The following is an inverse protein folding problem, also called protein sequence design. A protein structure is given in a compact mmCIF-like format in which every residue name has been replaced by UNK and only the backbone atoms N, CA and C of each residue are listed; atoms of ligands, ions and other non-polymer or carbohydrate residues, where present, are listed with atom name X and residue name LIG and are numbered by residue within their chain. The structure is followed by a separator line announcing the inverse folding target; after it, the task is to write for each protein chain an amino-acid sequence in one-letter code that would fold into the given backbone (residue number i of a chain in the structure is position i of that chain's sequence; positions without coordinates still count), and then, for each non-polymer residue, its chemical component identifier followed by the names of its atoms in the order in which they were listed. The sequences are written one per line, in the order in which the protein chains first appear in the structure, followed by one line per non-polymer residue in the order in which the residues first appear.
data_IF_566695034590
#
_entry.id   IF_566695034590
#
_cell.length_a   1.000
_cell.length_b   1.000
_cell.length_c   1.000
_cell.angle_alpha   90.00
_cell.angle_beta   90.00
_cell.angle_gamma   90.00
#
_symmetry.space_group_name_H-M   'P 1'
#
loop_
_entity.id
_entity.type
_entity.pdbx_description
1 polymer ?
#
# COMPACT_ATOMS: atom_id res chain seq x y z
N UNK A 1 -5.52 -9.55 13.32
CA UNK A 1 -5.01 -9.29 14.41
C UNK A 1 -5.76 -10.32 15.41
N UNK A 2 -6.59 -10.91 15.19
CA UNK A 2 -7.49 -12.07 15.70
C UNK A 2 -8.99 -13.46 15.21
N UNK A 3 -9.36 -14.13 15.52
CA UNK A 3 -10.33 -14.82 14.82
C UNK A 3 -11.27 -13.79 14.51
N UNK A 4 -12.02 -12.87 15.08
CA UNK A 4 -12.72 -11.86 14.66
C UNK A 4 -12.28 -11.06 13.28
N UNK A 5 -11.62 -10.52 13.23
CA UNK A 5 -10.78 -9.86 12.08
C UNK A 5 -10.59 -10.52 10.85
N UNK A 6 -10.42 -12.25 11.11
CA UNK A 6 -9.99 -12.93 9.73
C UNK A 6 -11.39 -13.17 9.60
N UNK A 7 -12.25 -13.68 10.39
CA UNK A 7 -14.06 -13.98 10.03
C UNK A 7 -14.35 -12.28 9.49
N UNK A 8 -14.32 -11.27 10.06
CA UNK A 8 -14.79 -10.04 9.61
C UNK A 8 -13.93 -9.82 7.89
N UNK A 9 -12.91 -10.14 7.51
CA UNK A 9 -12.21 -9.83 6.20
C UNK A 9 -12.62 -10.81 5.13
N UNK A 10 -13.19 -12.31 6.14
CA UNK A 10 -13.81 -13.18 4.99
C UNK A 10 -15.27 -12.50 4.22
N UNK A 11 -15.96 -11.93 5.34
CA UNK A 11 -17.10 -11.20 5.23
C UNK A 11 -16.34 -10.05 4.17
N UNK A 12 -15.74 -9.14 4.27
CA UNK A 12 -15.87 -8.28 3.09
C UNK A 12 -15.36 -8.60 2.28
N UNK A 13 -14.32 -9.61 1.56
CA UNK A 13 -14.31 -10.36 0.70
C UNK A 13 -15.07 -10.71 -0.12
N UNK A 14 -16.30 -11.83 0.46
CA UNK A 14 -16.87 -12.21 0.05
C UNK A 14 -17.93 -11.68 -0.52
N UNK A 15 -18.25 -10.24 0.08
CA UNK A 15 -19.37 -9.15 -0.14
C UNK A 15 -18.91 -8.16 -1.48
N UNK A 16 -17.49 -8.09 -1.50
CA UNK A 16 -16.74 -7.41 -2.68
C UNK A 16 -17.23 -7.98 -4.00
N UNK A 17 -16.68 -9.83 -3.86
CA UNK A 17 -16.70 -10.37 -5.23
C UNK A 17 -18.44 -10.61 -5.20
N UNK A 18 -19.48 -10.32 -4.53
CA UNK A 18 -20.88 -11.32 -4.74
C UNK A 18 -21.96 -9.90 -4.84
N UNK A 19 -21.63 -8.59 -3.75
CA UNK A 19 -22.43 -7.65 -4.27
C UNK A 19 -21.86 -6.25 -4.86
N UNK A 20 -20.17 -6.28 -4.53
CA UNK A 20 -19.30 -5.19 -4.98
C UNK A 20 -18.55 -5.10 -6.48
N UNK A 21 -19.26 -6.20 -7.39
CA UNK A 21 -18.30 -6.50 -8.39
C UNK A 21 -18.78 -5.88 -9.65
N UNK A 22 -17.47 -5.19 -9.61
CA UNK A 22 -17.21 -4.50 -10.85
C UNK A 22 -16.65 -4.31 -12.14
N UNK A 23 -16.37 -4.91 -12.73
CA UNK A 23 -15.05 -5.64 -13.76
C UNK A 23 -13.66 -5.82 -12.37
N UNK A 24 -13.84 -5.46 -11.37
CA UNK A 24 -12.60 -6.33 -10.30
C UNK A 24 -13.91 -5.96 -8.96
N UNK A 25 -13.62 -7.73 -7.89
CA UNK A 25 -14.19 -7.06 -6.53
C UNK A 25 -13.97 -5.70 -6.08
N UNK A 26 -14.51 -4.88 -5.12
CA UNK A 26 -14.45 -3.69 -4.57
C UNK A 26 -15.26 -3.80 -3.12
N UNK A 27 -14.93 -2.97 -2.02
CA UNK A 27 -15.43 -3.16 -1.12
C UNK A 27 -15.40 -1.15 -0.71
N UNK A 28 -16.80 -0.86 -0.03
CA UNK A 28 -17.28 0.20 0.22
C UNK A 28 -16.83 0.90 1.96
N UNK A 29 -16.42 2.39 2.23
CA UNK A 29 -16.61 2.58 3.29
C UNK A 29 -17.65 1.79 4.29
N UNK A 30 -18.45 1.84 3.95
CA UNK A 30 -19.57 1.06 4.71
C UNK A 30 -19.40 -0.23 5.55
N UNK A 31 -18.86 -0.77 4.58
CA UNK A 31 -18.74 -2.14 4.67
C UNK A 31 -17.01 -2.39 5.54
N UNK A 32 -16.40 -1.67 5.88
CA UNK A 32 -15.26 -1.63 6.53
C UNK A 32 -15.72 -1.13 7.97
N UNK A 33 -16.50 0.29 8.00
CA UNK A 33 -17.26 0.29 9.17
C UNK A 33 -17.96 -0.60 9.95
N UNK A 34 -18.64 -1.74 9.06
CA UNK A 34 -19.19 -2.88 9.68
C UNK A 34 -18.29 -4.03 10.26
N UNK A 35 -17.31 -3.67 9.33
CA UNK A 35 -16.06 -5.20 9.93
C UNK A 35 -14.93 -5.07 10.23
N UNK A 36 -14.43 -3.44 10.61
CA UNK A 36 -13.32 -3.07 10.60
C UNK A 36 -12.53 -3.92 12.15
N UNK A 37 -13.18 -4.62 12.54
CA UNK A 37 -12.81 -5.12 13.97
C UNK A 37 -12.13 -6.10 14.12
N UNK A 38 -10.78 -6.21 14.93
CA UNK A 38 -9.83 -7.15 14.72
C UNK A 38 -9.07 -7.38 13.82
N UNK A 39 -8.84 -6.33 12.59
CA UNK A 39 -8.13 -5.96 11.65
C UNK A 39 -6.85 -4.81 11.64
N UNK A 40 -5.86 -4.92 11.22
CA UNK A 40 -4.83 -4.17 11.01
C UNK A 40 -5.01 -3.58 9.56
N UNK A 41 -4.89 -2.35 9.59
CA UNK A 41 -5.23 -1.62 8.01
C UNK A 41 -3.73 -0.98 7.82
N UNK A 42 -3.35 -0.62 6.53
CA UNK A 42 -2.29 0.16 5.99
C UNK A 42 -2.73 0.75 5.06
N UNK A 43 -1.91 2.03 4.80
CA UNK A 43 -2.72 3.21 4.03
C UNK A 43 -2.36 2.66 2.29
N UNK A 44 -2.16 1.76 1.99
CA UNK A 44 -1.59 1.00 0.85
C UNK A 44 -0.18 2.08 -0.22
N UNK A 45 -0.30 1.57 -1.28
CA UNK A 45 1.04 1.99 -2.12
C UNK A 45 0.44 3.45 -3.10
N UNK A 46 1.40 3.92 -3.90
CA UNK A 46 0.78 5.20 -5.00
C UNK A 46 -0.85 4.99 -5.40
N UNK A 47 -1.45 3.90 -5.41
CA UNK A 47 -3.04 3.85 -5.47
C UNK A 47 -3.60 4.52 -4.65
N UNK A 48 -3.47 4.28 -3.44
CA UNK A 48 -4.14 4.61 -2.14
C UNK A 48 -4.93 6.06 -2.19
N UNK A 49 -5.84 5.91 -1.50
CA UNK A 49 -6.86 7.11 -1.22
C UNK A 49 -5.63 8.61 -0.99
N UNK A 50 -4.95 8.19 0.17
CA UNK A 50 -4.32 9.13 0.37
C UNK A 50 -3.16 9.74 -0.02
N UNK A 51 -1.76 8.88 -1.33
CA UNK A 51 -1.41 9.22 -1.96
C UNK A 51 -1.75 9.83 -3.16
N UNK A 52 -3.15 9.01 -3.62
CA UNK A 52 -3.74 10.20 -5.01
C UNK A 52 -4.05 11.47 -4.64
N UNK A 53 -4.81 11.82 -3.09
CA UNK A 53 -5.10 12.95 -2.84
C UNK A 53 -4.11 13.79 -2.48
N UNK A 54 -2.74 13.55 -2.32
CA UNK A 54 -1.66 14.27 -2.39
C UNK A 54 -1.05 14.20 -3.68
N UNK A 55 -0.98 13.53 -4.53
CA UNK A 55 -0.76 13.87 -6.42
C UNK A 55 -1.72 15.13 -6.74
N UNK A 56 -2.86 14.95 -5.87
CA UNK A 56 -4.04 16.37 -6.90
C UNK A 56 -3.92 17.49 -5.88
N UNK A 57 -2.91 17.52 -5.58
CA UNK A 57 -2.52 18.76 -4.10
C UNK A 57 -3.58 18.92 -3.09
N UNK A 58 -4.35 18.03 -3.07
CA UNK A 58 -5.31 18.16 -1.61
C UNK A 58 -4.71 17.49 -0.67
N UNK A 59 -3.93 18.39 -0.07
CA UNK A 59 -3.07 17.52 1.50
C UNK A 59 -4.23 17.99 2.60
N UNK A 60 -5.32 18.70 2.68
CA UNK A 60 -6.25 18.42 3.53
C UNK A 60 -7.01 17.33 3.84
N UNK A 61 -7.38 16.85 2.06
CA UNK A 61 -8.27 15.37 1.89
C UNK A 61 -7.40 14.32 2.16
N UNK A 62 -6.12 14.66 1.97
CA UNK A 62 -5.92 13.68 2.13
C UNK A 62 -5.15 13.17 4.11
N UNK A 63 -5.11 14.45 4.81
CA UNK A 63 -5.12 14.38 5.94
C UNK A 63 -6.44 14.02 6.74
N UNK A 64 -7.68 14.38 6.19
CA UNK A 64 -8.68 13.86 6.44
C UNK A 64 -8.99 12.94 6.50
N UNK A 65 -8.84 12.02 5.36
CA UNK A 65 -9.02 10.35 4.96
C UNK A 65 -8.15 9.58 5.87
N UNK A 66 -6.85 10.08 5.97
CA UNK A 66 -5.83 9.63 7.20
C UNK A 66 -6.36 9.39 8.44
N UNK A 67 -7.08 10.31 8.91
CA UNK A 67 -8.03 10.66 9.99
C UNK A 67 -9.18 9.35 10.29
N UNK A 68 -9.56 9.43 9.53
CA UNK A 68 -10.61 8.74 9.62
C UNK A 68 -10.48 7.17 9.28
N UNK A 69 -9.59 7.27 8.32
CA UNK A 69 -9.09 5.39 8.64
C UNK A 69 -8.53 5.65 10.22
N UNK A 70 -7.94 6.24 11.04
CA UNK A 70 -7.31 6.13 12.55
C UNK A 70 -8.27 5.87 13.01
N UNK A 71 -9.11 6.96 13.31
CA UNK A 71 -10.58 6.74 13.88
C UNK A 71 -10.96 5.88 13.68
N UNK A 72 -11.43 4.80 12.63
CA UNK A 72 -12.21 3.66 12.48
C UNK A 72 -11.66 2.29 13.00
N UNK A 73 -9.93 2.23 12.78
CA UNK A 73 -8.77 1.14 13.20
C UNK A 73 -8.60 1.01 14.23
N UNK A 74 -8.04 2.20 14.78
CA UNK A 74 -7.83 2.91 16.36
C UNK A 74 -6.22 2.78 15.98
N UNK A 75 -5.35 3.78 16.60
CA UNK A 75 -4.42 4.05 16.29
C UNK A 75 -3.17 3.10 16.71
N UNK A 76 -3.61 2.14 17.02
CA UNK A 76 -2.29 0.93 17.54
C UNK A 76 -3.12 -0.24 16.15
N UNK A 77 -3.89 0.58 15.43
CA UNK A 77 -4.33 -0.66 14.40
C UNK A 77 -4.41 -0.08 12.82
N UNK A 78 -4.27 0.92 13.01
CA UNK A 78 -3.93 1.51 11.38
C UNK A 78 -2.22 2.66 11.43
N UNK A 79 -1.76 2.44 10.13
CA UNK A 79 -0.54 2.37 10.03
C UNK A 79 -0.08 3.60 8.52
N UNK A 80 0.26 4.51 8.55
CA UNK A 80 0.87 5.11 7.22
C UNK A 80 1.76 4.56 6.84
N UNK A 81 1.49 3.66 5.44
CA UNK A 81 2.48 2.63 4.60
C UNK A 81 3.35 3.72 4.10
N UNK A 82 5.12 3.28 3.95
CA UNK A 82 5.99 4.21 3.64
C UNK A 82 6.21 2.96 2.12
N UNK A 83 6.68 3.47 0.85
CA UNK A 83 7.27 2.71 -0.16
C UNK A 83 8.00 3.42 -1.15
N UNK A 84 9.12 3.78 -1.05
CA UNK A 84 9.93 4.09 -1.79
C UNK A 84 10.50 2.95 -3.36
N UNK A 85 10.44 3.26 -4.01
CA UNK A 85 10.61 2.62 -5.40
C UNK A 85 11.28 3.36 -6.69
N UNK A 86 11.64 4.39 -6.02
CA UNK A 86 12.76 5.94 -6.57
C UNK A 86 11.48 6.17 -7.97
N UNK A 87 10.25 6.10 -7.51
CA UNK A 87 9.36 6.99 -8.42
C UNK A 87 9.76 8.25 -8.35
N UNK A 88 9.19 9.34 -9.36
CA UNK A 88 8.79 10.87 -9.16
C UNK A 88 7.80 10.91 -8.34
N UNK A 89 6.51 10.31 -8.60
CA UNK A 89 5.56 10.46 -7.61
C UNK A 89 5.38 9.94 -6.02
N UNK A 90 7.26 9.02 -5.45
CA UNK A 90 7.21 8.55 -3.97
C UNK A 90 8.06 9.70 -3.89
N UNK A 91 9.25 10.64 -4.30
CA UNK A 91 9.48 11.79 -3.97
C UNK A 91 8.60 12.95 -4.03
N UNK A 92 7.27 12.97 -4.31
CA UNK A 92 6.33 14.18 -3.60
C UNK A 92 5.76 13.94 -2.98
N UNK A 93 5.10 12.53 -2.69
CA UNK A 93 4.02 11.54 -1.56
C UNK A 93 4.97 11.26 -0.57
N UNK A 94 5.75 10.69 -0.35
CA UNK A 94 6.46 10.36 1.58
C UNK A 94 6.89 11.68 2.11
N UNK A 95 6.84 12.78 1.95
CA UNK A 95 7.43 14.02 3.25
C UNK A 95 6.14 14.17 3.48
N UNK A 96 4.80 14.18 2.52
CA UNK A 96 3.78 14.79 3.15
C UNK A 96 3.37 13.45 3.92
N UNK A 97 2.77 12.35 3.68
CA UNK A 97 2.65 11.16 4.40
C UNK A 97 3.08 10.89 5.69
N UNK A 98 5.02 11.21 5.65
CA UNK A 98 5.35 11.53 7.26
C UNK A 98 5.01 12.70 7.85
N UNK A 99 4.80 13.85 7.11
CA UNK A 99 3.98 14.79 7.73
C UNK A 99 2.67 14.59 8.17
N UNK A 100 1.34 14.02 7.60
CA UNK A 100 0.45 13.61 8.23
C UNK A 100 0.22 12.45 9.13
N UNK A 101 1.23 11.61 8.93
CA UNK A 101 1.76 10.32 10.13
C UNK A 101 1.98 11.36 11.14
N UNK A 102 2.93 12.00 11.57
CA UNK A 102 3.25 13.10 12.44
C UNK A 102 2.57 14.33 13.25
N UNK A 103 1.55 14.62 12.04
CA UNK A 103 0.60 15.14 12.47
C UNK A 103 -0.33 14.73 13.47
N UNK A 104 -0.83 13.29 13.14
CA UNK A 104 -1.90 12.74 13.22
C UNK A 104 -1.47 11.76 14.15
N UNK A 105 -0.48 11.47 14.62
CA UNK A 105 0.45 10.53 15.58
C UNK A 105 -0.24 9.34 15.42
N UNK A 106 0.02 9.11 13.78
CA UNK A 106 -0.11 7.53 13.46
C UNK A 106 0.81 7.52 12.80
N UNK A 107 1.32 5.91 13.31
CA UNK A 107 2.35 5.14 13.42
C UNK A 107 2.72 4.83 11.56
N UNK A 108 4.27 4.67 11.72
CA UNK A 108 4.41 4.70 10.24
C UNK A 108 5.38 2.98 10.41
N UNK A 109 5.20 2.50 8.84
CA UNK A 109 5.35 1.27 8.54
C UNK A 109 6.36 0.92 7.06
N UNK A 110 7.58 0.84 6.68
CA UNK A 110 8.07 0.45 5.68
C UNK A 110 7.83 -0.63 4.95
N UNK A 111 7.51 -0.64 3.61
CA UNK A 111 7.00 -2.09 3.14
C UNK A 111 7.13 -1.72 0.90
N UNK A 112 7.74 -2.66 0.70
CA UNK A 112 8.05 -2.74 -0.87
C UNK A 112 7.54 -2.68 -2.19
N UNK A 113 5.96 -3.66 -1.73
CA UNK A 113 4.93 -3.57 -2.68
C UNK A 113 5.71 -4.81 -3.49
N UNK A 114 6.53 -5.88 -2.89
CA UNK A 114 7.57 -7.16 -3.56
C UNK A 114 6.65 -7.27 -5.04
N UNK A 115 6.72 -7.77 -5.87
CA UNK A 115 6.51 -8.26 -7.15
C UNK A 115 7.67 -9.64 -7.77
N UNK A 116 8.78 -9.48 -7.08
CA UNK A 116 9.68 -10.91 -7.25
C UNK A 116 10.82 -10.42 -6.32
N UNK A 117 11.26 -11.89 -5.96
CA UNK A 117 12.72 -12.07 -5.14
C UNK A 117 13.72 -11.19 -5.26
N UNK A 118 14.70 -11.28 -6.48
CA UNK A 118 15.81 -10.61 -6.24
C UNK A 118 15.54 -9.66 -7.60
N UNK A 119 16.71 -9.00 -7.20
CA UNK A 119 16.79 -7.34 -8.32
C UNK A 119 16.83 -8.04 -9.39
N UNK A 120 17.29 -9.01 -9.90
CA UNK A 120 17.69 -9.31 -11.70
C UNK A 120 16.25 -10.17 -11.78
N UNK A 121 15.24 -10.51 -11.54
CA UNK A 121 14.06 -11.05 -11.81
C UNK A 121 12.96 -10.12 -11.94
N UNK A 122 13.39 -8.86 -12.33
CA UNK A 122 12.56 -8.30 -13.10
C UNK A 122 12.29 -8.56 -14.38
N UNK A 123 13.17 -9.06 -15.20
CA UNK A 123 13.05 -9.29 -16.45
C UNK A 123 12.02 -10.25 -16.99
N UNK A 124 12.14 -11.16 -16.11
CA UNK A 124 11.37 -12.29 -15.74
C UNK A 124 9.53 -11.61 -15.61
N UNK A 125 9.59 -10.90 -14.50
CA UNK A 125 8.52 -9.84 -13.77
C UNK A 125 7.46 -9.48 -15.51
N UNK A 126 8.78 -8.60 -15.82
CA UNK A 126 8.58 -7.77 -17.35
C UNK A 126 7.64 -8.68 -18.47
N UNK A 127 8.22 -10.07 -18.59
CA UNK A 127 7.53 -10.88 -19.36
C UNK A 127 6.45 -11.68 -18.79
N UNK A 128 5.93 -12.05 -17.40
CA UNK A 128 5.15 -12.01 -16.86
C UNK A 128 3.57 -11.13 -16.83
N UNK A 129 4.13 -9.66 -17.29
CA UNK A 129 3.27 -9.07 -17.22
C UNK A 129 2.68 -8.75 -18.77
N UNK A 130 3.68 -8.90 -19.78
CA UNK A 130 3.38 -9.08 -21.11
C UNK A 130 2.17 -10.15 -21.67
N UNK A 131 2.61 -11.48 -20.75
CA UNK A 131 1.66 -12.35 -20.89
C UNK A 131 -0.02 -12.31 -20.05
N UNK A 132 0.15 -11.82 -18.99
CA UNK A 132 -0.66 -11.16 -18.25
C UNK A 132 -2.04 -10.19 -19.05
N UNK A 133 -1.26 -9.05 -19.59
CA UNK A 133 -1.63 -8.15 -20.42
C UNK A 133 -2.17 -8.31 -21.83
N UNK A 134 -1.23 -9.62 -22.51
CA UNK A 134 -1.77 -9.91 -24.08
C UNK A 134 -0.92 -9.29 -24.73
N UNK A 135 0.22 -9.01 -24.63
CA UNK A 135 0.98 -8.10 -24.97
C UNK A 135 2.36 -8.66 -25.36
N UNK A 136 3.15 -7.78 -26.09
CA UNK A 136 4.68 -8.55 -26.24
C UNK A 136 5.72 -7.73 -26.04
N UNK A 137 7.14 -7.57 -25.54
CA UNK A 137 7.90 -6.56 -25.31
C UNK A 137 8.13 -5.93 -26.42
N UNK A 138 7.98 -5.68 -27.17
CA UNK A 138 7.86 -5.10 -28.72
C UNK A 138 6.49 -3.61 -28.65
N UNK A 139 5.38 -4.04 -27.66
CA UNK A 139 4.46 -3.43 -27.61
C UNK A 139 5.26 -2.20 -26.92
N UNK A 140 4.70 -0.77 -27.49
CA UNK A 140 5.56 0.96 -26.38
C UNK A 140 3.90 0.73 -25.56
N UNK A 141 3.19 0.34 -25.87
CA UNK A 141 2.22 0.99 -24.83
C UNK A 141 1.85 -0.55 -24.18
N UNK A 142 2.69 -1.09 -23.58
CA UNK A 142 2.41 -2.62 -23.03
C UNK A 142 2.37 -2.15 -21.38
N UNK A 143 2.31 -2.42 -20.07
CA UNK A 143 1.92 -2.39 -18.91
C UNK A 143 3.54 -2.84 -18.24
N UNK A 144 4.56 -2.01 -18.17
CA UNK A 144 5.70 -2.19 -17.41
C UNK A 144 5.70 -1.35 -15.71
N UNK A 145 6.89 -1.63 -14.89
CA UNK A 145 7.20 -0.92 -14.24
C UNK A 145 8.32 0.25 -14.68
N UNK A 146 8.07 0.84 -13.57
CA UNK A 146 8.81 2.29 -14.03
C UNK A 146 10.27 2.13 -13.35
N UNK A 147 10.50 1.68 -12.41
CA UNK A 147 11.77 0.92 -11.97
C UNK A 147 11.50 -0.46 -11.69
N UNK A 148 13.09 -0.73 -11.50
CA UNK A 148 13.48 -2.50 -10.74
C UNK A 148 13.73 -2.38 -9.47
N UNK A 149 12.48 -1.65 -8.53
CA UNK A 149 12.90 -1.71 -7.11
C UNK A 149 11.68 -2.72 -6.30
N UNK A 150 10.71 -3.32 -7.19
CA UNK A 150 9.98 -3.87 -6.64
C UNK A 150 10.15 -5.29 -6.24
N UNK A 151 11.83 -5.65 -5.94
CA UNK A 151 12.04 -6.85 -5.05
C UNK A 151 12.07 -6.72 -3.55
N UNK A 152 12.62 -8.39 -3.26
CA UNK A 152 12.29 -7.96 -1.62
C UNK A 152 13.10 -8.17 -1.61
N UNK A 153 13.67 -6.59 -0.86
CA UNK A 153 14.98 -5.72 0.31
C UNK A 153 14.96 -6.54 1.13
N UNK A 154 16.01 -6.42 1.85
CA UNK A 154 16.42 -6.51 3.04
C UNK A 154 16.33 -5.46 4.08
N UNK A 155 15.94 -5.89 5.76
CA UNK A 155 15.59 -4.20 6.12
C UNK A 155 16.95 -3.69 6.29
N UNK A 156 17.71 -3.74 6.35
CA UNK A 156 19.06 -2.76 5.91
C UNK A 156 18.74 -1.59 4.76
N UNK A 157 18.22 -2.63 3.63
CA UNK A 157 18.13 -1.59 2.70
C UNK A 157 17.30 -0.53 2.15
N UNK A 158 16.02 -1.18 2.82
CA UNK A 158 14.57 -0.21 2.91
C UNK A 158 14.61 1.15 3.73
N UNK A 159 16.42 0.84 4.76
CA UNK A 159 16.74 2.30 5.65
C UNK A 159 17.06 2.54 5.00
N UNK A 160 18.16 2.30 4.26
CA UNK A 160 19.71 3.19 3.45
C UNK A 160 18.70 3.98 2.38
N UNK A 161 17.86 3.56 1.65
CA UNK A 161 16.82 4.68 0.65
C UNK A 161 16.43 5.46 0.97
N UNK A 162 15.43 4.94 1.77
CA UNK A 162 14.42 5.78 2.34
C UNK A 162 14.38 6.93 3.17
N UNK A 163 15.19 7.41 4.12
CA UNK A 163 15.35 7.59 5.11
C UNK A 163 17.09 8.76 5.81
N UNK A 164 17.38 9.11 4.52
CA UNK A 164 18.61 10.15 4.83
C UNK A 164 18.73 11.42 5.47
N UNK A 165 17.71 11.77 6.25
CA UNK A 165 17.80 12.94 6.99
C UNK A 165 17.71 12.92 8.79
N UNK A 166 17.33 12.11 9.28
CA UNK A 166 17.43 12.32 11.04
C UNK A 166 18.07 10.82 11.33
N UNK A 167 19.55 10.94 12.67
CA UNK A 167 19.92 10.07 12.85
C UNK A 167 18.68 9.49 13.84
N UNK A 168 19.08 7.57 14.15
CA UNK A 168 18.63 6.98 15.49
C UNK A 168 17.26 7.15 15.61
N UNK A 169 16.44 6.26 15.62
CA UNK A 169 15.12 5.94 15.70
C UNK A 169 15.07 4.24 15.42
N UNK A 170 15.18 3.25 16.51
CA UNK A 170 14.88 1.82 16.14
C UNK A 170 13.96 1.52 15.57
N UNK A 171 13.75 1.17 14.17
CA UNK A 171 13.03 0.56 13.84
C UNK A 171 12.43 -1.28 14.49
N UNK A 172 11.79 -1.68 15.11
CA UNK A 172 11.43 -3.04 15.57
C UNK A 172 11.36 -3.44 13.69
N UNK A 173 12.25 -4.98 13.56
CA UNK A 173 11.61 -5.33 12.96
C UNK A 173 10.52 -5.74 12.45
N UNK A 174 9.63 -5.55 12.03
CA UNK A 174 8.08 -5.91 10.99
C UNK A 174 8.35 -6.55 9.31
N UNK A 175 8.96 -7.80 9.54
CA UNK A 175 9.10 -8.51 8.24
C UNK A 175 7.37 -8.72 7.83
N UNK A 176 6.70 -8.28 7.49
CA UNK A 176 5.15 -8.48 7.13
C UNK A 176 5.14 -9.10 5.94
N UNK A 177 5.46 -10.28 5.31
CA UNK A 177 5.42 -11.15 4.39
C UNK A 177 3.96 -10.37 3.12
N UNK A 178 3.65 -9.72 2.37
CA UNK A 178 2.61 -9.09 2.22
C UNK A 178 2.18 -9.78 0.89
N UNK A 179 1.47 -11.06 1.75
CA UNK A 179 0.68 -11.36 0.80
C UNK A 179 -0.34 -10.93 -0.15
N UNK A 180 -0.51 -11.14 -1.49
CA UNK A 180 -1.47 -10.32 -2.39
C UNK A 180 -2.69 -10.71 -1.75
N UNK A 181 -3.16 -9.90 -0.66
CA UNK A 181 -4.35 -9.72 -0.20
C UNK A 181 -5.26 -8.84 -1.04
N UNK A 182 -5.94 -9.27 -2.11
CA UNK A 182 -6.38 -8.47 -3.09
C UNK A 182 -6.65 -7.18 -2.61
N UNK A 183 -6.13 -6.31 -3.72
CA UNK A 183 -6.11 -5.08 -4.28
C UNK A 183 -8.27 -4.85 -3.70
N UNK A 184 -8.80 -4.80 -3.33
CA UNK A 184 -10.09 -4.07 -3.43
C UNK A 184 -10.26 -2.55 -3.40
N UNK A 185 -10.06 -2.13 -4.44
CA UNK A 185 -10.56 -0.37 -4.47
C UNK A 185 -11.64 -0.54 -3.88
N UNK A 186 -11.51 0.93 -2.59
CA UNK A 186 -12.68 1.58 -2.07
C UNK A 186 -13.14 2.54 -3.14
N UNK A 187 -14.40 2.86 -3.18
CA UNK A 187 -15.43 3.61 -3.66
C UNK A 187 -15.26 4.99 -3.12
#
# INVERSE_FOLDING_TARGET
KNETGYKNLIKMVSAGFVEGFYSQPRVDKQLLEQYHEGLICLSACLAGEIPQAILAGDYERAKATALWYRDLFGAENYYIELQDHFLPEDRQVLPQLIQIARELNIQMVATNDVHYINKEDWEAQDILLCIQTKKTLADPKRMKFGTHEFYMKSGCVMMEDSITSSPKRRWRNCFHMHWKLLKIPIR
#
